data_IF_936466087951
#
_entry.id   IF_936466087951
#
_cell.length_a   1.000
_cell.length_b   1.000
_cell.length_c   1.000
_cell.angle_alpha   90.00
_cell.angle_beta   90.00
_cell.angle_gamma   90.00
#
_symmetry.space_group_name_H-M   'P 1'
#
loop_
_entity.id
_entity.type
_entity.pdbx_description
1 polymer ?
#
# COMPACT_ATOMS: atom_id res chain seq x y z
N UNK A 1 27.98 75.87 54.59
CA UNK A 1 26.97 75.02 54.07
C UNK A 1 27.63 73.78 54.22
N UNK A 2 26.73 72.92 55.12
CA UNK A 2 26.41 71.41 55.76
C UNK A 2 26.02 70.51 54.78
N UNK A 3 27.20 69.34 54.20
CA UNK A 3 26.41 68.13 53.31
C UNK A 3 25.34 67.02 54.49
N UNK A 4 24.14 67.38 54.19
CA UNK A 4 23.32 66.49 54.75
C UNK A 4 23.13 64.98 54.18
N UNK A 5 24.48 64.03 54.54
CA UNK A 5 24.29 62.74 54.16
C UNK A 5 23.45 61.75 54.76
N UNK A 6 21.76 61.82 54.17
CA UNK A 6 20.89 60.37 54.71
C UNK A 6 21.36 59.47 54.38
N UNK A 7 21.92 58.18 55.22
CA UNK A 7 22.44 57.12 54.95
C UNK A 7 21.03 56.69 54.41
N UNK A 8 21.16 55.77 53.07
CA UNK A 8 20.25 54.81 52.34
C UNK A 8 19.76 54.02 53.17
N UNK A 9 18.15 53.54 53.52
CA UNK A 9 17.69 52.38 54.39
C UNK A 9 17.40 51.33 53.31
N UNK A 10 17.69 49.83 53.77
CA UNK A 10 17.42 49.31 52.65
C UNK A 10 15.88 48.77 53.56
N UNK A 11 14.45 48.46 52.41
CA UNK A 11 13.71 47.89 52.62
C UNK A 11 13.50 46.74 53.41
N UNK A 12 13.55 46.48 54.69
CA UNK A 12 13.34 44.96 55.05
C UNK A 12 11.70 44.68 54.95
N UNK A 13 11.51 43.51 54.54
CA UNK A 13 10.50 43.45 54.07
C UNK A 13 9.43 42.60 55.29
N UNK A 14 8.87 42.93 55.77
CA UNK A 14 7.43 42.72 56.42
C UNK A 14 7.48 41.35 56.56
N UNK A 15 7.28 40.55 57.99
CA UNK A 15 7.42 39.74 58.16
C UNK A 15 5.43 39.26 58.01
N UNK A 16 5.11 39.01 57.18
CA UNK A 16 3.67 38.69 57.27
C UNK A 16 3.31 37.63 58.06
N UNK A 17 2.99 37.95 59.23
CA UNK A 17 2.33 36.61 60.22
C UNK A 17 1.15 35.80 59.55
N UNK A 18 1.66 34.90 58.57
CA UNK A 18 0.89 33.99 58.43
C UNK A 18 0.80 32.67 59.53
N UNK A 19 0.53 32.74 60.18
CA UNK A 19 0.66 31.50 61.04
C UNK A 19 -0.15 30.37 60.41
N UNK A 20 -0.02 30.00 59.65
CA UNK A 20 0.11 28.57 58.76
C UNK A 20 1.04 27.73 58.68
N UNK A 21 1.07 26.72 59.94
CA UNK A 21 1.73 25.68 59.22
C UNK A 21 1.61 25.21 58.02
N UNK A 22 2.63 24.62 56.99
CA UNK A 22 2.01 23.89 55.71
C UNK A 22 1.08 22.95 55.97
N UNK A 23 -0.40 22.77 55.63
CA UNK A 23 -0.97 21.41 56.05
C UNK A 23 -0.43 20.86 54.77
N UNK A 24 -1.00 19.63 54.82
CA UNK A 24 -0.73 18.49 54.02
C UNK A 24 -2.58 18.47 52.90
N UNK A 25 -2.71 18.34 51.69
CA UNK A 25 -3.67 18.40 50.86
C UNK A 25 -4.58 17.95 51.50
N UNK A 26 -4.68 16.65 52.06
CA UNK A 26 -5.85 15.30 52.84
C UNK A 26 -6.12 16.52 53.87
N UNK A 27 -5.40 17.45 54.12
CA UNK A 27 -6.60 17.98 55.74
C UNK A 27 -6.60 19.70 55.43
N UNK A 28 -7.06 20.30 54.12
CA UNK A 28 -7.65 21.26 53.95
C UNK A 28 -9.21 21.03 54.14
N UNK A 29 -9.90 21.92 53.89
CA UNK A 29 -11.29 22.12 54.12
C UNK A 29 -12.11 21.86 52.44
N UNK A 30 -13.20 21.11 52.87
CA UNK A 30 -13.77 20.30 51.58
C UNK A 30 -13.74 21.67 50.28
N UNK A 31 -14.19 22.73 50.25
CA UNK A 31 -14.47 23.82 49.37
C UNK A 31 -13.12 24.47 49.17
N UNK A 32 -11.80 24.13 49.78
CA UNK A 32 -10.57 24.67 49.23
C UNK A 32 -10.21 23.50 48.45
N UNK A 33 -10.60 22.40 48.68
CA UNK A 33 -9.66 20.77 48.24
C UNK A 33 -10.80 20.88 46.82
N UNK A 34 -12.20 21.34 46.56
CA UNK A 34 -12.64 21.47 44.82
C UNK A 34 -11.97 22.67 44.26
N UNK A 35 -11.92 23.33 44.89
CA UNK A 35 -11.18 24.75 43.93
C UNK A 35 -10.07 24.44 43.08
N UNK A 36 -9.12 23.37 43.98
CA UNK A 36 -7.86 23.35 43.27
C UNK A 36 -7.98 22.35 42.13
N UNK A 37 -9.20 21.44 42.33
CA UNK A 37 -9.31 20.54 41.21
C UNK A 37 -9.37 21.54 40.03
N UNK A 38 -8.43 21.48 39.32
CA UNK A 38 -8.66 21.49 37.54
C UNK A 38 -9.25 20.89 37.24
N UNK A 39 -10.03 20.94 36.71
CA UNK A 39 -11.13 19.92 35.86
C UNK A 39 -10.94 19.87 34.90
N UNK A 40 -10.08 19.05 33.97
CA UNK A 40 -9.74 18.46 33.18
C UNK A 40 -11.16 18.42 32.42
N UNK A 41 -11.31 19.30 31.24
CA UNK A 41 -12.55 18.86 30.61
C UNK A 41 -12.27 17.36 29.86
N UNK A 42 -13.23 16.68 30.22
CA UNK A 42 -13.42 15.32 29.63
C UNK A 42 -13.44 15.67 28.29
N UNK A 43 -12.41 15.83 27.50
CA UNK A 43 -11.97 15.29 25.67
C UNK A 43 -12.71 13.57 26.10
N UNK A 44 -14.07 13.84 25.35
CA UNK A 44 -14.72 12.32 24.92
C UNK A 44 -13.79 12.10 24.02
N UNK A 45 -12.93 11.12 24.13
CA UNK A 45 -12.11 10.03 23.51
C UNK A 45 -12.95 9.09 22.90
N UNK A 46 -13.51 9.64 22.35
CA UNK A 46 -14.89 8.80 21.48
C UNK A 46 -14.67 7.79 20.49
N UNK A 47 -13.39 6.95 21.22
CA UNK A 47 -13.06 5.82 20.16
C UNK A 47 -11.94 4.99 21.19
N UNK A 48 -12.97 4.15 22.19
CA UNK A 48 -11.97 3.31 22.94
C UNK A 48 -12.03 1.93 21.93
N UNK A 49 -10.87 1.57 21.17
CA UNK A 49 -10.46 0.50 20.22
C UNK A 49 -10.48 -0.84 20.31
N UNK A 50 -10.85 -1.11 22.09
CA UNK A 50 -11.66 -2.25 22.48
C UNK A 50 -12.43 -2.98 22.32
N UNK A 51 -12.83 -4.21 22.05
CA UNK A 51 -14.40 -4.90 21.66
C UNK A 51 -14.63 -4.73 22.71
N UNK A 52 -16.28 -4.23 22.65
CA UNK A 52 -17.41 -3.81 24.01
C UNK A 52 -17.20 -4.67 24.92
N UNK A 53 -17.27 -6.28 24.71
CA UNK A 53 -16.46 -7.42 25.64
C UNK A 53 -15.50 -7.15 26.44
N UNK A 54 -14.46 -6.69 26.44
CA UNK A 54 -13.57 -5.82 27.16
C UNK A 54 -13.40 -4.63 27.81
N UNK A 55 -14.38 -3.93 27.24
CA UNK A 55 -14.75 -2.37 27.78
C UNK A 55 -15.25 -2.67 29.18
N UNK A 56 -16.66 -3.61 29.05
CA UNK A 56 -17.27 -3.95 30.48
C UNK A 56 -16.39 -4.88 31.48
N UNK A 57 -15.63 -5.18 31.14
CA UNK A 57 -14.45 -6.18 32.32
C UNK A 57 -13.87 -4.95 33.04
N UNK A 58 -14.10 -3.77 33.32
CA UNK A 58 -12.96 -2.39 33.42
C UNK A 58 -12.11 -2.78 34.52
N UNK A 59 -12.18 -3.49 35.41
CA UNK A 59 -11.01 -3.90 36.40
C UNK A 59 -10.31 -5.04 36.11
N UNK A 60 -11.07 -6.13 35.86
CA UNK A 60 -10.02 -7.32 35.66
C UNK A 60 -9.04 -6.99 34.87
N UNK A 61 -9.62 -6.24 33.35
CA UNK A 61 -8.77 -6.14 32.29
C UNK A 61 -7.66 -5.44 32.39
N UNK A 62 -7.70 -4.38 33.17
CA UNK A 62 -6.69 -3.39 33.52
C UNK A 62 -5.66 -3.89 34.53
N UNK A 63 -6.11 -4.68 35.53
CA UNK A 63 -4.99 -5.57 36.25
C UNK A 63 -4.66 -6.97 35.54
N UNK A 64 -5.09 -7.26 34.41
CA UNK A 64 -4.53 -8.57 33.68
C UNK A 64 -3.59 -7.86 32.94
N UNK A 65 -3.82 -6.87 32.28
CA UNK A 65 -2.79 -5.93 31.67
C UNK A 65 -1.52 -5.50 32.33
N UNK A 66 -1.79 -4.85 33.64
CA UNK A 66 -0.73 -4.55 34.34
C UNK A 66 0.36 -5.65 34.78
N UNK A 67 -0.40 -6.96 35.32
CA UNK A 67 -0.02 -8.13 35.50
C UNK A 67 1.24 -8.66 34.17
N UNK A 68 0.55 -9.00 33.43
CA UNK A 68 1.63 -9.07 31.97
C UNK A 68 2.60 -8.01 31.80
N UNK A 69 2.29 -6.93 31.86
CA UNK A 69 3.44 -5.67 31.74
C UNK A 69 4.32 -6.40 33.29
N UNK A 70 4.11 -6.56 34.28
CA UNK A 70 4.97 -6.40 35.02
C UNK A 70 5.84 -7.60 35.52
N UNK A 71 5.15 -9.17 35.00
CA UNK A 71 6.17 -10.11 34.60
C UNK A 71 6.91 -10.12 33.74
N UNK A 72 6.50 -9.34 32.16
CA UNK A 72 7.39 -9.48 31.40
C UNK A 72 8.69 -8.38 31.09
N UNK A 73 8.03 -7.14 32.45
CA UNK A 73 9.59 -6.69 32.75
C UNK A 73 10.52 -6.72 33.52
N UNK A 74 9.83 -7.89 34.69
CA UNK A 74 10.11 -8.86 35.31
C UNK A 74 11.51 -9.81 34.77
N UNK A 75 11.03 -10.55 34.08
CA UNK A 75 11.60 -11.51 32.89
C UNK A 75 12.43 -11.20 31.88
N UNK A 76 12.43 -9.99 31.14
CA UNK A 76 12.66 -9.37 29.98
C UNK A 76 14.10 -8.33 30.84
N UNK A 77 14.10 -7.92 32.06
CA UNK A 77 14.96 -6.82 32.29
C UNK A 77 14.41 -5.38 31.85
N UNK A 78 13.66 -5.31 30.94
CA UNK A 78 13.05 -4.46 30.28
C UNK A 78 12.36 -3.42 30.51
N UNK A 79 12.36 -2.05 31.15
CA UNK A 79 11.22 -1.47 31.73
C UNK A 79 10.94 -0.73 30.42
N UNK A 80 9.57 -1.01 30.45
CA UNK A 80 8.42 -0.57 29.63
C UNK A 80 7.93 0.90 29.88
N UNK A 81 8.05 1.54 30.67
CA UNK A 81 7.72 2.64 31.52
C UNK A 81 9.02 3.42 30.82
N UNK A 82 9.87 3.37 30.31
CA UNK A 82 10.82 4.17 29.18
C UNK A 82 10.65 4.74 27.66
N UNK A 83 9.29 3.69 27.25
CA UNK A 83 8.96 3.68 26.06
C UNK A 83 7.83 5.07 25.99
N UNK A 84 7.61 5.11 27.05
CA UNK A 84 6.76 7.41 27.42
C UNK A 84 7.69 8.29 28.11
N UNK A 85 8.77 7.68 28.32
CA UNK A 85 9.85 8.69 28.33
C UNK A 85 10.12 9.24 27.27
N UNK A 86 10.89 7.93 26.22
CA UNK A 86 11.76 8.29 24.99
C UNK A 86 10.39 9.07 24.06
N UNK A 87 10.24 9.97 23.01
CA UNK A 87 9.71 10.57 21.78
C UNK A 87 9.55 9.28 20.86
N UNK A 88 8.11 9.50 20.48
CA UNK A 88 8.22 8.49 19.27
C UNK A 88 9.41 8.87 18.12
N UNK A 89 10.21 7.94 17.95
CA UNK A 89 11.23 7.43 17.43
C UNK A 89 10.88 8.74 15.96
N UNK A 90 12.01 9.68 16.01
CA UNK A 90 11.96 10.66 14.68
C UNK A 90 12.25 9.92 13.95
N UNK A 91 11.65 9.72 12.64
CA UNK A 91 12.05 8.59 11.28
C UNK A 91 13.30 9.10 10.62
N UNK A 92 13.18 10.66 10.64
CA UNK A 92 14.06 11.71 10.40
C UNK A 92 15.62 11.53 10.62
N UNK A 93 15.54 11.17 12.07
CA UNK A 93 16.94 10.87 13.17
C UNK A 93 17.56 9.31 12.59
N UNK A 94 16.39 8.30 12.68
CA UNK A 94 16.53 7.54 12.51
C UNK A 94 17.41 6.67 10.94
N UNK A 95 17.04 7.80 9.63
CA UNK A 95 17.63 7.91 8.32
C UNK A 95 18.54 8.47 8.30
N UNK A 96 19.37 9.34 8.99
CA UNK A 96 20.55 9.89 9.44
C UNK A 96 21.52 9.15 9.92
N UNK A 97 20.95 8.47 10.82
CA UNK A 97 21.92 7.23 11.96
C UNK A 97 22.21 6.23 10.86
N UNK A 98 21.35 5.44 9.76
CA UNK A 98 21.47 4.65 8.90
C UNK A 98 22.12 5.54 7.53
N UNK A 99 22.97 6.24 7.65
CA UNK A 99 23.63 6.51 6.09
C UNK A 99 24.55 5.89 5.35
N UNK A 100 24.90 4.74 6.24
CA UNK A 100 25.53 3.10 5.94
C UNK A 100 25.45 2.37 5.12
N UNK A 101 23.56 2.67 4.94
CA UNK A 101 22.76 1.40 4.35
C UNK A 101 22.96 2.05 2.40
N UNK A 102 23.12 1.10 1.31
CA UNK A 102 22.95 0.96 0.25
C UNK A 102 22.03 1.92 -0.46
N UNK A 103 20.75 2.09 0.29
CA UNK A 103 19.45 2.61 0.32
C UNK A 103 19.05 3.85 1.84
N UNK A 104 18.78 4.68 1.38
CA UNK A 104 17.92 5.22 2.47
C UNK A 104 17.05 4.46 3.84
N UNK A 105 16.90 3.85 4.44
CA UNK A 105 16.55 3.58 5.65
C UNK A 105 14.37 2.84 4.90
N UNK A 106 14.38 3.78 5.03
CA UNK A 106 12.92 3.84 4.62
C UNK A 106 12.38 2.89 3.39
N UNK A 107 13.66 3.10 2.12
CA UNK A 107 13.63 2.23 1.02
C UNK A 107 13.46 0.50 1.67
N UNK A 108 14.68 0.63 2.05
CA UNK A 108 14.90 -0.78 2.59
C UNK A 108 13.58 -1.48 3.33
N UNK A 109 13.02 -0.41 4.17
CA UNK A 109 12.17 -1.21 5.21
C UNK A 109 11.14 -1.37 3.95
N UNK A 110 11.05 -0.42 3.06
CA UNK A 110 10.14 -0.97 2.03
C UNK A 110 10.18 -2.30 1.20
N UNK A 111 11.41 -2.10 0.98
CA UNK A 111 11.65 -3.51 -0.08
C UNK A 111 11.31 -4.91 0.63
N UNK A 112 12.43 -4.51 1.91
CA UNK A 112 11.51 -5.85 2.92
C UNK A 112 10.33 -6.32 3.31
N UNK A 113 9.82 -4.73 3.11
CA UNK A 113 7.58 -5.35 3.19
C UNK A 113 7.49 -6.17 1.71
N UNK A 114 7.94 -6.01 0.65
CA UNK A 114 7.91 -6.03 -0.47
C UNK A 114 8.03 -7.47 -1.10
N UNK A 115 9.18 -7.83 -0.51
CA UNK A 115 10.10 -9.40 -0.87
C UNK A 115 8.97 -10.54 -0.29
N UNK A 116 9.17 -11.62 -0.63
CA UNK A 116 8.08 -12.25 -1.06
C UNK A 116 8.67 -13.63 -1.37
N UNK A 117 8.47 -15.01 -0.35
CA UNK A 117 8.98 -16.42 -0.44
C UNK A 117 7.88 -16.81 -1.42
N UNK A 118 8.50 -18.02 -2.30
CA UNK A 118 7.08 -18.74 -3.14
C UNK A 118 5.69 -18.84 -2.08
N UNK A 119 5.82 -19.45 -1.17
CA UNK A 119 4.29 -19.37 -0.33
C UNK A 119 3.68 -18.24 -0.04
N UNK A 120 4.80 -17.35 0.67
CA UNK A 120 3.81 -16.34 0.80
C UNK A 120 3.33 -15.10 -0.50
N UNK A 121 4.07 -15.32 -1.90
CA UNK A 121 3.31 -15.01 -3.01
C UNK A 121 2.24 -16.29 -3.44
N UNK A 122 2.27 -16.97 -3.19
CA UNK A 122 1.18 -18.04 -3.21
C UNK A 122 0.25 -17.72 -2.33
N UNK A 123 0.31 -17.26 -1.52
CA UNK A 123 -1.10 -16.76 -0.28
C UNK A 123 -1.83 -15.71 -0.65
N UNK A 124 -1.15 -14.49 -1.07
CA UNK A 124 -0.93 -13.33 -1.35
C UNK A 124 -2.32 -13.82 -3.13
N UNK A 125 -1.54 -14.63 -3.81
CA UNK A 125 -2.72 -14.82 -4.80
C UNK A 125 -4.34 -15.35 -4.34
N UNK A 126 -4.15 -16.62 -3.48
CA UNK A 126 -4.84 -17.39 -2.46
C UNK A 126 -6.21 -15.99 -1.87
N UNK A 127 -5.46 -15.10 -1.49
CA UNK A 127 -5.93 -14.27 -0.44
C UNK A 127 -6.56 -13.25 -1.46
N UNK A 128 -6.13 -12.82 -2.39
CA UNK A 128 -6.80 -11.97 -3.49
C UNK A 128 -7.30 -12.16 -4.80
N UNK A 129 -7.82 -13.43 -4.71
CA UNK A 129 -8.98 -14.06 -5.98
C UNK A 129 -9.75 -13.55 -6.08
N UNK A 130 -10.21 -12.81 -5.23
CA UNK A 130 -12.10 -12.34 -5.40
C UNK A 130 -11.34 -10.10 -5.58
N UNK A 131 -9.74 -10.37 -6.43
CA UNK A 131 -9.62 -8.89 -7.11
C UNK A 131 -9.64 -7.58 -6.55
N UNK A 132 -10.92 -6.93 -6.96
CA UNK A 132 -11.82 -5.88 -6.80
C UNK A 132 -11.77 -5.39 -5.76
N UNK A 133 -12.90 -7.12 -4.98
CA UNK A 133 -13.66 -6.96 -3.74
C UNK A 133 -12.37 -6.97 -2.43
N UNK A 134 -10.95 -7.15 -2.65
CA UNK A 134 -10.40 -7.56 -1.82
C UNK A 134 -9.56 -6.63 -1.55
N UNK A 135 -9.11 -5.84 -0.43
CA UNK A 135 -8.25 -5.00 0.04
C UNK A 135 -6.91 -5.16 0.02
N UNK A 136 -6.70 -6.13 0.25
CA UNK A 136 -5.43 -6.58 0.34
C UNK A 136 -4.88 -6.46 -1.21
N UNK A 137 -6.04 -7.08 -2.30
CA UNK A 137 -5.30 -6.88 -3.66
C UNK A 137 -4.81 -5.22 -3.96
N UNK A 138 -5.61 -4.38 -3.68
CA UNK A 138 -5.54 -3.10 -3.93
C UNK A 138 -4.36 -2.41 -2.97
N UNK A 139 -3.98 -2.69 -1.95
CA UNK A 139 -2.83 -2.50 -1.38
C UNK A 139 -1.74 -3.25 -1.66
N UNK A 140 -1.76 -4.91 -1.87
CA UNK A 140 -0.29 -5.10 -2.67
C UNK A 140 -0.12 -4.42 -4.19
N UNK A 141 -0.99 -4.36 -4.85
CA UNK A 141 -0.71 -3.45 -6.51
C UNK A 141 -0.26 -1.92 -6.03
N UNK A 142 -0.71 -0.91 -4.92
CA UNK A 142 0.30 0.08 -4.21
C UNK A 142 1.47 0.23 -4.02
N UNK A 143 2.42 -1.53 -3.98
CA UNK A 143 3.60 -1.50 -3.71
C UNK A 143 4.42 -1.54 -4.85
N UNK A 144 3.55 -2.17 -6.26
CA UNK A 144 3.91 -3.11 -7.18
C UNK A 144 3.73 -1.89 -8.56
N UNK A 145 4.63 -2.26 -9.79
CA UNK A 145 4.60 -2.16 -11.19
C UNK A 145 3.23 -3.44 -11.68
N UNK A 146 1.99 -2.57 -12.01
CA UNK A 146 1.33 -3.73 -12.44
C UNK A 146 1.24 -4.26 -13.95
N UNK A 147 1.17 -5.10 -14.28
CA UNK A 147 1.15 -5.73 -15.78
C UNK A 147 0.67 -4.85 -16.82
N UNK A 148 -0.64 -4.27 -16.71
CA UNK A 148 -1.56 -3.43 -17.16
C UNK A 148 -0.69 -2.05 -17.61
N UNK A 149 0.00 -1.58 -16.40
CA UNK A 149 0.60 -0.33 -16.65
C UNK A 149 2.33 -0.79 -17.04
N UNK A 150 3.04 -1.55 -17.71
CA UNK A 150 4.00 -2.07 -18.24
C UNK A 150 4.26 -1.42 -19.59
N UNK A 151 3.64 -1.96 -19.95
CA UNK A 151 3.30 -1.21 -21.84
C UNK A 151 3.41 0.13 -21.67
N UNK A 152 2.84 1.30 -20.75
CA UNK A 152 3.31 2.70 -20.90
C UNK A 152 4.43 3.01 -20.31
N UNK A 153 5.18 2.45 -19.51
CA UNK A 153 6.49 2.63 -18.53
C UNK A 153 7.82 2.42 -19.41
N UNK A 154 7.31 1.49 -20.60
CA UNK A 154 8.05 0.88 -21.29
C UNK A 154 8.29 1.82 -22.15
N UNK A 155 7.14 2.62 -23.02
CA UNK A 155 7.19 3.75 -23.60
C UNK A 155 7.49 5.01 -23.52
N UNK A 156 7.81 5.06 -22.35
CA UNK A 156 8.04 6.70 -21.82
C UNK A 156 8.85 7.11 -22.68
N UNK A 157 9.16 8.55 -22.84
CA UNK A 157 9.54 9.48 -23.75
C UNK A 157 10.11 10.78 -22.83
N UNK A 158 10.94 11.19 -22.73
CA UNK A 158 11.64 12.36 -21.85
C UNK A 158 10.93 13.16 -21.71
N UNK A 159 9.16 13.46 -22.53
CA UNK A 159 8.66 14.33 -22.31
C UNK A 159 7.41 14.38 -21.42
N UNK A 160 7.28 12.74 -20.99
CA UNK A 160 5.96 12.08 -19.87
C UNK A 160 6.69 12.16 -18.60
N UNK A 161 5.98 13.26 -17.59
CA UNK A 161 6.28 13.33 -15.88
C UNK A 161 5.86 12.03 -15.69
N UNK A 162 7.41 11.64 -14.89
CA UNK A 162 7.37 9.78 -14.50
C UNK A 162 7.37 9.65 -13.08
N UNK A 163 7.26 10.91 -12.45
CA UNK A 163 7.27 11.00 -10.94
C UNK A 163 5.57 11.13 -10.77
N UNK A 164 4.95 11.95 -11.32
CA UNK A 164 3.47 12.03 -11.88
C UNK A 164 2.68 11.14 -11.38
N UNK A 165 3.49 10.16 -13.02
CA UNK A 165 2.90 8.97 -13.10
C UNK A 165 2.90 8.20 -12.46
N UNK A 166 4.04 7.92 -11.47
CA UNK A 166 4.66 6.99 -10.22
C UNK A 166 3.13 7.15 -8.93
N UNK A 167 2.90 8.41 -8.83
CA UNK A 167 1.87 8.73 -8.04
C UNK A 167 0.69 8.68 -8.24
N UNK A 168 0.70 8.86 -10.01
CA UNK A 168 -0.83 8.06 -10.00
C UNK A 168 -1.09 6.69 -9.89
N UNK A 169 -0.05 5.85 -9.66
CA UNK A 169 0.23 3.86 -9.76
C UNK A 169 -0.63 4.01 -8.49
N UNK A 170 0.51 4.66 -7.31
CA UNK A 170 0.49 4.75 -5.90
C UNK A 170 -1.04 5.25 -5.19
N UNK A 171 -1.64 6.19 -5.54
CA UNK A 171 -2.96 7.12 -5.45
C UNK A 171 -3.51 6.30 -6.06
N UNK A 172 -4.35 5.07 -6.40
CA UNK A 172 -5.45 4.04 -6.81
C UNK A 172 -6.53 4.94 -7.13
N UNK A 173 -6.99 5.92 -7.61
CA UNK A 173 -7.81 6.81 -8.48
C UNK A 173 -9.03 5.94 -8.94
N UNK A 174 -9.94 6.07 -8.58
CA UNK A 174 -11.26 5.24 -9.38
C UNK A 174 -11.34 5.93 -11.01
N UNK A 175 -10.68 5.38 -11.81
CA UNK A 175 -10.81 5.81 -12.81
C UNK A 175 -12.25 5.11 -13.37
N UNK A 176 -13.00 6.06 -13.90
CA UNK A 176 -14.80 5.89 -14.38
C UNK A 176 -14.66 5.98 -15.94
N UNK A 177 -15.07 4.78 -16.61
CA UNK A 177 -15.37 5.21 -18.13
C UNK A 177 -16.05 4.18 -18.31
N UNK A 178 -17.10 4.65 -19.18
CA UNK A 178 -18.08 3.04 -20.03
C UNK A 178 -17.09 2.47 -21.18
N UNK A 179 -16.15 2.15 -21.46
CA UNK A 179 -14.83 1.46 -21.66
C UNK A 179 -14.78 0.49 -20.86
N UNK A 180 -14.15 0.72 -19.63
CA UNK A 180 -13.91 0.23 -18.81
C UNK A 180 -14.99 -0.47 -17.88
N UNK A 181 -16.09 -0.05 -17.58
CA UNK A 181 -17.78 -0.65 -17.53
C UNK A 181 -18.10 -1.97 -18.25
N UNK A 182 -18.18 -1.34 -19.56
CA UNK A 182 -18.28 -2.47 -20.60
C UNK A 182 -17.24 -3.38 -20.67
N UNK A 183 -16.62 -3.49 -20.23
CA UNK A 183 -15.21 -4.78 -20.12
C UNK A 183 -15.53 -5.26 -19.39
N UNK A 184 -15.94 -4.64 -17.86
CA UNK A 184 -15.91 -5.16 -16.58
C UNK A 184 -17.54 -6.24 -16.60
N UNK A 185 -18.63 -5.58 -17.22
CA UNK A 185 -20.00 -6.27 -17.52
C UNK A 185 -19.62 -7.63 -18.31
N UNK A 186 -18.96 -7.76 -19.29
CA UNK A 186 -18.66 -8.83 -20.40
C UNK A 186 -17.63 -9.62 -20.09
N UNK A 187 -16.97 -9.55 -18.93
CA UNK A 187 -15.86 -10.04 -18.79
C UNK A 187 -16.45 -11.48 -18.31
N UNK A 188 -17.40 -11.65 -18.02
CA UNK A 188 -17.93 -13.13 -17.36
C UNK A 188 -18.40 -13.81 -18.81
N UNK A 189 -19.08 -13.28 -19.48
CA UNK A 189 -19.85 -13.47 -20.71
C UNK A 189 -18.58 -14.15 -21.71
N UNK A 190 -17.71 -13.18 -21.72
CA UNK A 190 -16.62 -13.47 -22.67
C UNK A 190 -15.74 -14.52 -22.34
N UNK A 191 -15.70 -14.74 -20.97
CA UNK A 191 -14.86 -16.10 -20.01
C UNK A 191 -16.02 -17.40 -20.67
N UNK A 192 -16.79 -17.46 -20.44
CA UNK A 192 -17.82 -18.33 -20.71
C UNK A 192 -18.19 -18.46 -22.30
N UNK A 193 -18.04 -17.57 -23.28
CA UNK A 193 -17.85 -18.06 -24.70
C UNK A 193 -16.75 -18.57 -25.10
N UNK A 194 -15.34 -18.56 -24.16
CA UNK A 194 -14.43 -18.69 -24.20
C UNK A 194 -14.08 -20.22 -23.90
N UNK A 195 -14.57 -20.44 -22.78
CA UNK A 195 -14.90 -22.45 -22.09
C UNK A 195 -15.80 -22.95 -22.86
N UNK A 196 -16.98 -22.34 -23.80
CA UNK A 196 -17.33 -22.77 -24.83
C UNK A 196 -16.54 -23.56 -25.97
N UNK A 197 -15.84 -22.12 -26.79
CA UNK A 197 -15.67 -22.25 -28.17
C UNK A 197 -14.44 -23.27 -27.79
N UNK A 198 -13.40 -23.67 -26.45
CA UNK A 198 -12.53 -24.29 -26.30
C UNK A 198 -12.80 -25.58 -25.38
N UNK A 199 -13.50 -25.55 -25.21
CA UNK A 199 -13.87 -26.73 -24.09
C UNK A 199 -12.93 -26.89 -22.69
N UNK A 200 -12.17 -26.01 -22.62
CA UNK A 200 -11.29 -25.67 -21.91
C UNK A 200 -11.71 -25.57 -20.56
N UNK A 201 -11.51 -25.18 -19.18
CA UNK A 201 -11.80 -24.81 -18.01
C UNK A 201 -10.90 -23.88 -17.92
N UNK A 202 -11.61 -22.52 -17.43
CA UNK A 202 -10.86 -21.39 -16.92
C UNK A 202 -11.24 -21.38 -15.51
N UNK A 203 -9.85 -21.43 -14.91
CA UNK A 203 -9.81 -20.91 -13.31
C UNK A 203 -9.62 -19.23 -13.08
N UNK A 204 -10.26 -18.65 -12.07
CA UNK A 204 -9.82 -17.61 -11.19
C UNK A 204 -8.79 -17.39 -10.46
N UNK A 205 -7.74 -16.43 -10.75
CA UNK A 205 -6.83 -15.83 -10.00
C UNK A 205 -6.76 -14.77 -9.32
N UNK A 206 -5.89 -14.78 -8.74
CA UNK A 206 -6.01 -13.37 -7.36
C UNK A 206 -4.73 -12.49 -8.03
N UNK A 207 -3.35 -11.66 -7.11
CA UNK A 207 -2.68 -11.33 -8.21
C UNK A 207 -1.51 -11.83 -7.79
N UNK A 208 -0.58 -12.67 -8.65
CA UNK A 208 0.37 -12.59 -8.81
C UNK A 208 1.73 -12.06 -8.83
N UNK A 209 2.52 -12.53 -7.93
CA UNK A 209 4.16 -11.16 -7.65
C UNK A 209 5.06 -12.30 -7.87
N UNK A 210 5.88 -12.07 -8.64
CA UNK A 210 7.31 -11.91 -8.24
C UNK A 210 8.28 -12.53 -7.65
N UNK A 211 8.96 -13.14 -7.23
CA UNK A 211 9.90 -13.39 -6.01
C UNK A 211 11.20 -13.05 -6.51
N UNK A 212 11.55 -13.14 -7.43
CA UNK A 212 13.06 -12.51 -8.28
C UNK A 212 12.77 -10.78 -8.62
N UNK A 213 11.75 -10.74 -8.85
CA UNK A 213 11.40 -9.30 -8.83
C UNK A 213 9.98 -9.15 -7.90
N UNK A 214 10.11 -9.06 -6.38
CA UNK A 214 9.58 -7.83 -6.05
C UNK A 214 9.25 -6.56 -6.68
N UNK A 215 8.01 -5.69 -6.61
CA UNK A 215 7.86 -4.52 -7.23
C UNK A 215 7.34 -4.92 -8.63
N UNK A 216 7.26 -6.41 -9.02
CA UNK A 216 6.65 -6.60 -10.39
C UNK A 216 5.24 -7.42 -10.00
N UNK A 217 3.97 -7.52 -10.49
CA UNK A 217 2.98 -8.23 -9.95
C UNK A 217 1.73 -8.40 -11.16
N UNK A 218 1.42 -9.36 -11.40
CA UNK A 218 -0.13 -9.11 -12.09
C UNK A 218 -1.17 -10.17 -12.11
N UNK A 219 -2.70 -9.83 -12.15
CA UNK A 219 -3.47 -10.46 -12.25
C UNK A 219 -3.86 -10.88 -13.45
N UNK A 220 -4.04 -11.96 -14.18
CA UNK A 220 -4.41 -12.93 -15.50
C UNK A 220 -6.26 -12.39 -15.47
N UNK A 221 -6.92 -12.73 -16.19
CA UNK A 221 -7.88 -12.70 -16.52
C UNK A 221 -8.59 -14.52 -16.02
N UNK A 222 -7.37 -14.95 -16.31
CA UNK A 222 -7.91 -16.44 -16.02
C UNK A 222 -6.79 -17.44 -16.35
N UNK A 223 -6.09 -18.79 -15.50
CA UNK A 223 -5.38 -19.52 -15.62
C UNK A 223 -6.44 -21.33 -16.69
N UNK A 224 -5.71 -21.57 -17.56
CA UNK A 224 -5.67 -22.57 -18.29
C UNK A 224 -4.79 -23.20 -18.11
N UNK A 225 -5.60 -24.90 -16.97
CA UNK A 225 -4.32 -25.88 -17.03
C UNK A 225 -3.14 -25.54 -16.22
N UNK A 226 -1.81 -26.39 -16.50
CA UNK A 226 -0.74 -25.28 -15.72
C UNK A 226 0.20 -24.50 -16.22
N UNK A 227 -0.09 -24.23 -17.57
CA UNK A 227 1.21 -23.61 -18.72
C UNK A 227 0.58 -22.95 -18.97
N UNK A 228 -1.11 -22.13 -19.55
CA UNK A 228 -1.18 -21.07 -20.23
C UNK A 228 -2.15 -20.28 -19.27
N UNK A 229 -2.25 -18.95 -19.44
CA UNK A 229 -3.09 -17.96 -19.02
C UNK A 229 -3.80 -17.26 -20.27
N UNK A 230 -5.53 -16.57 -19.78
CA UNK A 230 -5.93 -16.33 -20.42
C UNK A 230 -5.90 -14.59 -20.12
N UNK A 231 -6.02 -13.75 -21.16
CA UNK A 231 -6.68 -12.23 -21.18
C UNK A 231 -7.76 -12.56 -22.52
N UNK A 232 -9.07 -11.40 -21.30
CA UNK A 232 -9.80 -11.09 -22.37
C UNK A 232 -9.90 -9.43 -22.55
N UNK A 233 -10.54 -9.71 -23.94
CA UNK A 233 -10.65 -7.56 -24.17
C UNK A 233 -11.84 -7.70 -24.89
N UNK A 234 -13.07 -7.11 -24.00
CA UNK A 234 -14.34 -6.49 -24.83
C UNK A 234 -14.06 -5.01 -24.92
N UNK A 235 -13.55 -4.69 -26.43
CA UNK A 235 -13.39 -3.32 -26.69
C UNK A 235 -14.85 -2.90 -27.43
N UNK A 236 -14.80 -1.81 -26.27
CA UNK A 236 -16.10 -1.28 -26.82
C UNK A 236 -16.12 -0.38 -28.01
N UNK A 237 -15.51 0.12 -28.46
CA UNK A 237 -15.19 0.74 -29.57
C UNK A 237 -15.41 -0.07 -30.90
N UNK A 238 -15.53 -1.42 -31.02
CA UNK A 238 -16.09 -2.37 -31.91
C UNK A 238 -16.88 -2.96 -31.17
N UNK A 239 -17.54 -2.89 -30.47
CA UNK A 239 -18.41 -4.22 -29.31
C UNK A 239 -19.61 -4.36 -30.54
N UNK A 240 -19.90 -4.08 -31.49
CA UNK A 240 -21.01 -4.80 -32.59
C UNK A 240 -20.05 -4.76 -34.10
N UNK A 241 -18.91 -4.43 -34.20
CA UNK A 241 -17.89 -4.64 -35.50
C UNK A 241 -17.53 -6.19 -34.96
N UNK A 242 -16.93 -7.03 -36.82
CA UNK A 242 -16.26 -8.35 -36.78
C UNK A 242 -14.44 -7.41 -36.40
N UNK A 243 -13.93 -8.22 -35.97
CA UNK A 243 -12.58 -7.69 -35.35
C UNK A 243 -11.33 -8.20 -36.22
N UNK A 244 -11.29 -6.39 -37.16
CA UNK A 244 -10.19 -6.37 -38.18
C UNK A 244 -9.11 -5.56 -37.56
N UNK A 245 -8.07 -5.49 -38.41
CA UNK A 245 -6.48 -4.70 -37.85
C UNK A 245 -6.66 -3.26 -38.36
N UNK A 246 -7.90 -2.63 -39.25
CA UNK A 246 -8.14 -1.60 -40.08
C UNK A 246 -8.78 -1.08 -38.36
N UNK A 247 -9.94 -1.77 -37.23
CA UNK A 247 -10.55 -0.86 -36.51
C UNK A 247 -9.99 -1.51 -35.09
N UNK A 248 -9.39 -2.42 -34.98
CA UNK A 248 -8.50 -3.04 -33.59
C UNK A 248 -7.03 -2.65 -33.80
N UNK A 249 -6.20 -1.16 -34.14
CA UNK A 249 -5.09 -0.77 -34.09
C UNK A 249 -4.09 -1.55 -32.90
N UNK A 250 -4.33 -2.72 -32.09
CA UNK A 250 -3.89 -3.52 -31.35
C UNK A 250 -3.18 -5.01 -32.26
N UNK A 251 -3.92 -5.25 -33.46
CA UNK A 251 -3.51 -6.01 -34.09
C UNK A 251 -2.71 -6.04 -35.64
N UNK A 252 -1.61 -6.95 -35.92
CA UNK A 252 -0.89 -6.59 -37.18
C UNK A 252 -2.08 -6.97 -38.38
N UNK A 253 -1.30 -6.48 -39.58
CA UNK A 253 -2.42 -7.07 -40.64
C UNK A 253 -3.04 -8.42 -40.75
N UNK A 254 -2.24 -10.03 -40.23
CA UNK A 254 -2.33 -11.04 -40.19
C UNK A 254 -3.28 -11.28 -38.95
N UNK A 255 -4.02 -10.33 -38.27
CA UNK A 255 -4.56 -10.22 -37.22
C UNK A 255 -3.63 -10.60 -35.95
N UNK A 256 -2.31 -11.16 -36.16
CA UNK A 256 -1.34 -11.28 -34.41
C UNK A 256 -1.17 -9.78 -34.01
N UNK A 257 -1.04 -9.84 -32.59
CA UNK A 257 -1.02 -8.84 -31.71
C UNK A 257 0.34 -7.80 -31.84
N UNK A 258 0.32 -6.96 -32.06
CA UNK A 258 1.41 -6.25 -32.28
C UNK A 258 2.68 -6.38 -30.92
N UNK A 259 3.59 -6.57 -31.28
CA UNK A 259 4.57 -6.65 -30.57
C UNK A 259 5.04 -5.04 -29.44
N UNK A 260 4.52 -3.98 -30.08
CA UNK A 260 4.18 -2.42 -29.90
C UNK A 260 3.37 -2.20 -28.97
N UNK A 261 2.49 -2.97 -28.81
CA UNK A 261 1.01 -3.00 -28.23
C UNK A 261 1.38 -2.87 -26.66
N UNK A 262 0.10 -2.18 -26.28
CA UNK A 262 0.34 -2.32 -24.70
C UNK A 262 -0.22 -3.52 -24.20
N UNK A 263 -0.79 -4.41 -24.74
CA UNK A 263 -1.29 -5.46 -24.84
C UNK A 263 -0.36 -6.50 -24.40
N UNK A 264 0.67 -6.71 -25.27
CA UNK A 264 2.05 -7.48 -25.88
C UNK A 264 2.76 -7.47 -24.76
N UNK A 265 3.11 -5.93 -24.14
CA UNK A 265 4.09 -5.94 -22.76
C UNK A 265 3.08 -6.34 -21.04
N UNK A 266 1.69 -5.92 -21.77
CA UNK A 266 0.95 -6.70 -20.34
C UNK A 266 1.36 -7.97 -20.19
N UNK A 267 0.80 -9.08 -21.36
CA UNK A 267 0.60 -10.42 -21.37
C UNK A 267 2.38 -10.73 -21.23
N UNK A 268 2.97 -10.72 -21.53
CA UNK A 268 4.71 -11.12 -21.44
C UNK A 268 5.09 -10.73 -19.85
N UNK A 269 4.53 -9.88 -19.22
CA UNK A 269 4.61 -9.40 -18.19
C UNK A 269 4.14 -10.19 -16.88
N UNK A 270 2.68 -10.43 -17.50
CA UNK A 270 1.60 -11.59 -16.78
C UNK A 270 2.41 -13.38 -17.34
N UNK A 271 3.51 -13.69 -18.39
CA UNK A 271 3.64 -14.61 -18.36
C UNK A 271 4.92 -14.86 -17.39
N UNK A 272 6.05 -13.81 -17.29
CA UNK A 272 7.12 -14.00 -15.93
C UNK A 272 6.59 -13.86 -14.90
N UNK A 273 5.68 -13.47 -14.46
CA UNK A 273 5.22 -13.32 -12.82
C UNK A 273 5.03 -14.61 -12.77
N UNK A 274 4.01 -15.43 -13.13
CA UNK A 274 3.18 -16.64 -13.34
C UNK A 274 3.75 -17.96 -13.71
N UNK A 275 5.04 -17.86 -14.82
CA UNK A 275 5.76 -18.81 -14.55
C UNK A 275 5.12 -19.76 -15.62
N UNK A 276 4.39 -18.85 -16.60
CA UNK A 276 3.45 -19.49 -17.37
C UNK A 276 4.36 -19.48 -19.04
N UNK A 277 4.08 -20.57 -19.73
CA UNK A 277 4.92 -20.45 -21.76
C UNK A 277 4.04 -19.62 -22.49
N UNK A 278 2.05 -19.89 -22.51
CA UNK A 278 1.97 -18.51 -23.02
C UNK A 278 0.46 -18.21 -22.55
N UNK A 279 -0.07 -17.46 -23.24
CA UNK A 279 -1.56 -16.71 -23.27
C UNK A 279 -2.51 -17.00 -24.32
N UNK A 280 -3.50 -17.17 -24.03
CA UNK A 280 -4.17 -16.91 -25.28
C UNK A 280 -4.99 -15.52 -24.93
N UNK A 281 -5.05 -14.64 -25.82
CA UNK A 281 -5.77 -13.53 -25.63
C UNK A 281 -6.68 -13.62 -26.53
N UNK A 282 -8.19 -13.61 -25.80
CA UNK A 282 -9.22 -13.53 -26.34
C UNK A 282 -10.07 -12.08 -26.34
N UNK A 283 -10.27 -11.96 -27.45
CA UNK A 283 -10.88 -10.54 -28.30
C UNK A 283 -12.43 -11.50 -28.65
N UNK A 284 -13.69 -10.16 -28.05
CA UNK A 284 -14.75 -10.65 -27.69
C UNK A 284 -16.12 -9.13 -28.25
N UNK A 285 -16.35 -9.42 -29.10
CA UNK A 285 -17.32 -8.70 -29.65
C UNK A 285 -19.18 -9.42 -29.56
N UNK A 286 -20.02 -8.26 -29.44
CA UNK A 286 -21.18 -8.91 -29.85
C UNK A 286 -21.74 -10.01 -31.59
N UNK A 287 -20.49 -9.61 -32.22
CA UNK A 287 -20.72 -10.10 -33.16
C UNK A 287 -19.77 -11.24 -33.76
N UNK A 288 -18.13 -11.19 -33.60
CA UNK A 288 -17.10 -11.87 -33.66
C UNK A 288 -16.41 -12.10 -32.34
N UNK A 289 -15.65 -13.25 -32.52
CA UNK A 289 -15.00 -14.13 -31.32
C UNK A 289 -13.42 -14.42 -31.67
N UNK A 290 -12.40 -13.87 -31.32
CA UNK A 290 -11.36 -13.81 -31.63
C UNK A 290 -10.31 -14.67 -31.24
N UNK A 291 -9.47 -15.81 -31.01
CA UNK A 291 -8.28 -16.04 -29.89
C UNK A 291 -7.17 -16.13 -30.70
N UNK A 292 -5.98 -15.37 -29.83
CA UNK A 292 -4.62 -15.43 -30.71
C UNK A 292 -3.53 -15.94 -29.85
N UNK A 293 -3.26 -16.65 -29.63
CA UNK A 293 -2.02 -17.17 -28.75
C UNK A 293 -0.64 -16.76 -28.79
N UNK A 294 -0.49 -15.91 -28.08
CA UNK A 294 0.62 -15.14 -27.27
C UNK A 294 1.64 -16.33 -26.78
N UNK A 295 2.78 -16.41 -27.22
CA UNK A 295 4.13 -16.78 -26.64
C UNK A 295 4.59 -16.48 -25.80
N UNK A 296 5.53 -16.76 -24.55
CA UNK A 296 6.36 -15.82 -23.88
C UNK A 296 7.63 -15.71 -24.57
N UNK A 297 7.93 -14.57 -24.55
CA UNK A 297 9.57 -13.95 -24.98
C UNK A 297 10.53 -13.66 -23.74
N UNK A 298 11.37 -14.40 -23.46
CA UNK A 298 12.36 -14.37 -22.40
C UNK A 298 13.02 -13.43 -22.88
N UNK A 299 13.53 -13.59 -24.10
CA UNK A 299 14.39 -12.14 -24.68
C UNK A 299 13.62 -10.99 -24.99
N UNK A 300 12.67 -10.47 -24.84
CA UNK A 300 11.86 -9.13 -24.54
C UNK A 300 11.58 -8.81 -23.17
N UNK A 301 11.27 -9.71 -22.47
CA UNK A 301 11.35 -9.67 -20.74
C UNK A 301 12.77 -9.31 -20.01
N UNK A 302 14.00 -9.92 -20.20
CA UNK A 302 14.53 -9.65 -20.19
C UNK A 302 15.54 -8.46 -20.11
N UNK A 303 15.26 -7.77 -21.66
CA UNK A 303 16.17 -6.94 -22.25
C UNK A 303 15.26 -5.74 -22.32
N UNK A 304 13.87 -5.68 -22.07
CA UNK A 304 13.14 -4.72 -22.86
C UNK A 304 11.90 -4.48 -21.36
N UNK A 305 11.14 -5.50 -20.75
CA UNK A 305 10.48 -5.54 -20.03
C UNK A 305 11.19 -5.11 -18.02
N UNK A 306 12.14 -5.76 -17.83
CA UNK A 306 12.62 -5.99 -16.63
C UNK A 306 13.96 -5.04 -16.21
N UNK A 307 14.35 -3.83 -17.18
CA UNK A 307 15.41 -3.14 -17.28
C UNK A 307 14.26 -1.64 -16.82
N UNK A 308 13.40 -1.90 -18.09
CA UNK A 308 12.85 -0.45 -17.88
C UNK A 308 11.48 0.05 -16.28
N UNK A 309 10.94 -1.43 -16.53
CA UNK A 309 10.54 -1.50 -14.47
C UNK A 309 11.35 -1.19 -13.67
N UNK A 310 11.91 -1.99 -13.40
CA UNK A 310 13.39 -2.06 -12.59
C UNK A 310 13.90 -0.26 -12.27
N UNK A 311 14.17 0.09 -13.52
CA UNK A 311 14.74 1.33 -13.19
C UNK A 311 13.57 2.30 -13.06
N UNK A 312 12.32 2.47 -13.77
CA UNK A 312 11.00 3.27 -13.16
C UNK A 312 10.60 3.07 -11.53
N UNK A 313 10.67 1.65 -11.15
CA UNK A 313 10.52 1.62 -10.08
C UNK A 313 11.27 2.24 -9.01
N UNK A 314 12.90 1.87 -9.06
CA UNK A 314 13.77 2.26 -8.34
C UNK A 314 13.94 3.97 -8.09
N UNK A 315 13.59 4.81 -9.44
CA UNK A 315 13.69 6.15 -9.64
C UNK A 315 12.62 7.09 -9.10
N UNK A 316 11.62 6.60 -9.48
CA UNK A 316 10.55 7.41 -9.65
C UNK A 316 9.31 6.84 -8.11
N UNK A 317 9.00 5.36 -8.19
CA UNK A 317 7.97 4.89 -7.76
C UNK A 317 7.81 4.64 -5.74
N UNK A 318 9.55 3.73 -5.93
CA UNK A 318 10.11 3.81 -4.74
C UNK A 318 10.75 4.58 -3.56
N UNK A 319 11.10 5.94 -4.19
CA UNK A 319 11.29 7.45 -3.79
C UNK A 319 9.85 7.72 -3.07
N UNK A 320 8.65 7.42 -4.12
CA UNK A 320 7.05 8.09 -3.98
C UNK A 320 6.46 7.46 -3.05
N UNK A 321 6.77 5.81 -2.70
CA UNK A 321 5.45 5.56 -1.65
C UNK A 321 6.61 5.26 -0.36
N UNK A 322 7.69 5.58 -0.27
CA UNK A 322 8.15 6.38 0.83
C UNK A 322 8.09 7.56 1.39
N UNK A 323 7.93 8.55 0.49
CA UNK A 323 7.59 9.88 0.96
C UNK A 323 6.04 9.64 1.02
N UNK A 324 5.13 9.24 0.67
CA UNK A 324 4.00 9.32 1.45
C UNK A 324 3.78 8.12 2.30
N UNK A 325 4.97 7.78 3.66
CA UNK A 325 5.09 6.78 4.47
C UNK A 325 5.21 8.03 5.33
N UNK A 326 5.49 9.41 5.29
CA UNK A 326 6.36 10.43 6.38
C UNK A 326 4.42 11.32 6.25
N UNK A 327 3.96 11.76 5.47
CA UNK A 327 2.57 12.29 5.32
C UNK A 327 1.15 11.54 5.58
N UNK A 328 1.42 10.70 6.57
CA UNK A 328 0.34 10.09 7.29
C UNK A 328 0.24 10.16 8.39
#
# INVERSE_FOLDING_TARGET
MTPTQKKQVWHVPKKNKLDVSPKKAENLSYEIAEYNVCKKKKRSVCYDPRPQSFISQGKEWATTVRNKVINYCSLSQKRIGLCGILDSANMQDVIHDHDYLPFPLHHQLILNKISVTPDSAKEIEKKTKNQTKTKLWHTERSFRVTASRVGEICKFTAKKDQEKYAQSLICNKKIVSTALEWGKSMETTAIEAYEGKTGKKVERCGLYVSVQYPFIGASPDGLIGDNKILEVKCPYSIKDEMIGSNNYFHLEHDLQLKETSNYYYQIQTQLLVTGRDCCDLFIWTNVDEKIINVKKNDSFIQNIIIPRVKAFFFQFMLPKIAKNMYDC
#
